data_IF_157731083516
#
_entry.id   IF_157731083516
#
_cell.length_a   1.000
_cell.length_b   1.000
_cell.length_c   1.000
_cell.angle_alpha   90.00
_cell.angle_beta   90.00
_cell.angle_gamma   90.00
#
_symmetry.space_group_name_H-M   'P 1'
#
loop_
_entity.id
_entity.type
_entity.pdbx_description
1 polymer ?
#
# COMPACT_ATOMS: atom_id res chain seq x y z
N UNK A 1 -38.97 2.04 -13.53
CA UNK A 1 -37.86 2.88 -14.24
C UNK A 1 -36.77 3.29 -13.74
N UNK A 2 -35.54 2.15 -13.60
CA UNK A 2 -34.16 2.58 -13.10
C UNK A 2 -33.44 3.41 -14.06
N UNK A 3 -33.00 4.22 -13.55
CA UNK A 3 -32.06 5.12 -13.77
C UNK A 3 -30.70 4.70 -13.62
N UNK A 4 -30.17 4.25 -14.63
CA UNK A 4 -28.40 3.86 -14.69
C UNK A 4 -27.91 5.36 -14.46
N UNK A 5 -27.83 5.94 -13.27
CA UNK A 5 -26.43 6.69 -13.03
C UNK A 5 -25.22 6.47 -13.30
N UNK A 6 -24.71 6.19 -14.62
CA UNK A 6 -23.49 5.64 -15.18
C UNK A 6 -22.60 7.15 -15.36
N UNK A 7 -21.92 7.45 -14.29
CA UNK A 7 -20.87 7.56 -13.70
C UNK A 7 -19.85 7.69 -14.68
N UNK A 8 -19.95 7.13 -16.73
CA UNK A 8 -18.95 7.28 -17.20
C UNK A 8 -18.92 8.53 -17.95
N UNK A 9 -16.97 8.84 -17.79
CA UNK A 9 -16.77 10.03 -18.39
C UNK A 9 -17.28 9.67 -20.10
N UNK A 10 -17.23 10.67 -20.63
CA UNK A 10 -17.81 10.54 -21.77
C UNK A 10 -16.69 10.91 -22.58
N UNK A 11 -16.47 10.56 -23.71
CA UNK A 11 -15.21 10.73 -23.96
C UNK A 11 -14.42 12.25 -24.66
N UNK A 12 -15.73 12.70 -24.81
CA UNK A 12 -15.39 14.24 -25.28
C UNK A 12 -14.76 15.02 -23.70
N UNK A 13 -15.47 14.60 -22.42
CA UNK A 13 -15.22 15.06 -21.27
C UNK A 13 -13.39 14.99 -21.35
N UNK A 14 -13.35 13.38 -21.27
CA UNK A 14 -12.00 13.35 -21.27
C UNK A 14 -10.67 14.20 -22.12
N UNK A 15 -11.40 14.31 -23.15
CA UNK A 15 -10.29 14.87 -23.83
C UNK A 15 -10.32 17.11 -23.51
N UNK A 16 -11.38 17.10 -22.92
CA UNK A 16 -11.30 18.30 -22.56
C UNK A 16 -10.94 18.37 -21.22
N UNK A 17 -11.05 17.35 -20.36
CA UNK A 17 -10.00 17.24 -19.39
C UNK A 17 -8.28 16.95 -19.78
N UNK A 18 -7.88 16.56 -20.37
CA UNK A 18 -6.87 16.10 -21.41
C UNK A 18 -5.98 17.57 -21.56
N UNK A 19 -7.34 18.29 -22.57
CA UNK A 19 -6.36 19.84 -22.66
C UNK A 19 -6.93 20.61 -21.43
N UNK A 20 -7.20 20.99 -20.63
CA UNK A 20 -7.02 21.77 -19.77
C UNK A 20 -5.75 20.84 -18.76
N UNK A 21 -5.49 19.77 -18.46
CA UNK A 21 -4.03 19.54 -18.28
C UNK A 21 -2.80 19.36 -18.64
N UNK A 22 -2.94 19.43 -20.18
CA UNK A 22 -1.99 20.28 -21.25
C UNK A 22 -1.25 21.81 -20.97
N UNK A 23 -2.02 22.77 -20.20
CA UNK A 23 -2.17 23.83 -20.20
C UNK A 23 -1.47 24.10 -18.59
N UNK A 24 -1.80 23.36 -17.26
CA UNK A 24 -0.97 23.71 -16.12
C UNK A 24 0.17 23.74 -16.75
N UNK A 25 0.81 24.60 -15.45
CA UNK A 25 2.37 24.85 -15.00
C UNK A 25 2.27 23.78 -14.56
N UNK A 26 3.75 23.71 -14.57
CA UNK A 26 4.50 22.90 -13.00
C UNK A 26 4.16 22.38 -12.32
N UNK A 27 4.18 23.94 -11.23
CA UNK A 27 3.80 24.37 -9.93
C UNK A 27 2.19 24.45 -9.54
N UNK A 28 1.06 23.90 -10.74
CA UNK A 28 0.31 23.56 -10.88
C UNK A 28 -0.51 22.23 -10.48
N UNK A 29 0.39 21.40 -11.50
CA UNK A 29 0.23 20.15 -11.37
C UNK A 29 1.17 19.65 -10.30
N UNK A 30 2.03 19.78 -9.43
CA UNK A 30 2.73 19.58 -8.22
C UNK A 30 1.55 19.59 -7.30
N UNK A 31 0.98 21.14 -6.80
CA UNK A 31 0.14 20.80 -6.23
C UNK A 31 -1.35 20.42 -6.18
N UNK A 32 -1.32 20.19 -7.34
CA UNK A 32 -2.42 19.05 -7.90
C UNK A 32 -2.31 17.73 -7.07
N UNK A 33 -1.57 17.20 -7.40
CA UNK A 33 -0.41 16.06 -7.06
C UNK A 33 -0.71 15.91 -5.30
N UNK A 34 -0.25 16.75 -5.28
CA UNK A 34 0.16 16.90 -3.46
C UNK A 34 -1.70 16.85 -3.21
N UNK A 35 -2.67 17.51 -3.37
CA UNK A 35 -3.85 17.25 -2.83
C UNK A 35 -4.78 16.21 -2.99
N UNK A 36 -4.42 14.98 -4.15
CA UNK A 36 -4.49 14.32 -4.70
C UNK A 36 -4.17 12.74 -3.86
N UNK A 37 -2.55 13.07 -3.18
CA UNK A 37 -1.74 12.01 -3.21
C UNK A 37 -2.40 11.41 -1.94
N UNK A 38 -3.10 9.84 -2.51
CA UNK A 38 -3.22 8.84 -1.69
C UNK A 38 -2.02 7.91 -0.87
N UNK A 39 -1.90 7.64 0.18
CA UNK A 39 -1.22 7.06 1.27
C UNK A 39 -0.80 6.03 0.15
N UNK A 40 -1.73 5.06 -0.74
CA UNK A 40 -1.05 3.53 -1.35
C UNK A 40 -0.29 4.28 -2.47
N UNK A 41 -0.36 5.46 -3.10
CA UNK A 41 0.69 6.00 -4.52
C UNK A 41 2.03 6.00 -3.29
N UNK A 42 2.32 6.16 -2.26
CA UNK A 42 3.80 5.99 -2.32
C UNK A 42 4.56 4.75 -2.04
N UNK A 43 3.36 3.56 -2.01
CA UNK A 43 3.89 2.22 -2.57
C UNK A 43 3.91 2.25 -3.98
N UNK A 44 3.65 2.84 -5.16
CA UNK A 44 3.76 2.88 -6.31
C UNK A 44 5.15 3.51 -6.30
N UNK A 45 5.23 4.61 -5.91
CA UNK A 45 6.74 5.65 -6.40
C UNK A 45 7.50 4.91 -5.46
N UNK A 46 7.51 4.16 -4.40
CA UNK A 46 9.10 2.92 -4.14
C UNK A 46 8.63 2.07 -5.63
N UNK A 47 8.36 1.45 -6.24
CA UNK A 47 8.23 -0.01 -7.11
C UNK A 47 8.74 0.87 -8.78
N UNK A 48 7.98 1.93 -8.86
CA UNK A 48 8.86 2.53 -10.18
C UNK A 48 9.85 3.08 -10.02
N UNK A 49 10.58 3.68 -8.64
CA UNK A 49 12.00 3.83 -8.32
C UNK A 49 12.82 2.75 -8.70
N UNK A 50 12.11 1.31 -7.69
CA UNK A 50 13.15 0.12 -8.28
C UNK A 50 13.45 0.24 -9.58
N UNK A 51 12.05 0.03 -10.35
CA UNK A 51 12.01 -0.21 -11.41
C UNK A 51 13.47 0.27 -12.53
N UNK A 52 12.98 1.76 -12.29
CA UNK A 52 14.05 2.86 -13.30
C UNK A 52 15.29 2.44 -12.66
N UNK A 53 15.87 2.58 -11.69
CA UNK A 53 17.44 2.21 -11.01
C UNK A 53 17.50 0.65 -11.23
N UNK A 54 16.92 0.02 -11.54
CA UNK A 54 17.15 -1.55 -11.78
C UNK A 54 16.59 -2.33 -10.17
N UNK A 55 17.14 -3.29 -10.57
CA UNK A 55 17.05 -3.94 -9.32
C UNK A 55 17.89 -3.96 -8.69
N UNK A 56 18.52 -3.53 -7.50
CA UNK A 56 19.70 -3.60 -6.90
C UNK A 56 20.61 -5.24 -6.85
N UNK A 57 21.53 -5.13 -7.64
CA UNK A 57 22.14 -5.75 -8.32
C UNK A 57 22.24 -7.07 -6.96
N UNK A 58 22.11 -8.32 -7.42
CA UNK A 58 22.58 -9.52 -6.38
C UNK A 58 24.06 -8.92 -5.63
N UNK A 59 25.07 -7.93 -5.95
CA UNK A 59 25.80 -7.53 -5.56
C UNK A 59 25.82 -6.94 -3.47
N UNK A 60 24.65 -6.83 -3.48
CA UNK A 60 24.20 -6.33 -2.33
C UNK A 60 22.94 -7.52 -1.26
N UNK A 61 23.29 -8.33 -1.65
CA UNK A 61 22.97 -10.10 -0.95
C UNK A 61 24.04 -9.94 0.07
N UNK A 62 24.77 -9.09 0.36
CA UNK A 62 25.38 -9.47 1.75
C UNK A 62 24.64 -10.58 2.48
N UNK A 63 24.57 -12.24 2.24
CA UNK A 63 24.29 -12.86 2.69
C UNK A 63 24.16 -13.40 4.47
N UNK A 64 23.72 -12.12 5.25
CA UNK A 64 24.05 -12.44 6.67
C UNK A 64 23.79 -13.82 6.87
N UNK A 65 24.15 -14.32 7.24
CA UNK A 65 24.12 -16.01 8.16
C UNK A 65 22.60 -15.82 8.46
N UNK A 66 21.26 -16.54 7.79
CA UNK A 66 20.21 -17.23 8.22
C UNK A 66 18.96 -15.95 7.48
N UNK A 67 19.58 -15.33 6.03
CA UNK A 67 18.99 -15.15 5.56
C UNK A 67 17.96 -15.91 4.41
N UNK A 68 17.08 -16.31 4.06
CA UNK A 68 16.53 -16.76 2.95
C UNK A 68 17.14 -16.78 1.39
N UNK A 69 17.35 -17.63 0.40
CA UNK A 69 18.19 -17.50 -0.48
C UNK A 69 16.94 -16.26 -1.80
N UNK A 70 15.51 -16.46 -1.42
CA UNK A 70 14.97 -15.46 -2.21
C UNK A 70 14.56 -14.38 -1.56
N UNK A 71 15.56 -14.00 -0.25
CA UNK A 71 15.24 -12.08 0.19
C UNK A 71 16.11 -11.56 -0.62
N UNK A 72 15.79 -10.56 -1.13
CA UNK A 72 16.57 -9.32 -1.47
C UNK A 72 16.25 -8.30 -0.80
N UNK A 73 15.17 -7.88 0.17
CA UNK A 73 15.52 -6.70 1.05
C UNK A 73 16.08 -7.18 2.46
N UNK A 74 16.67 -8.37 2.72
CA UNK A 74 17.30 -8.30 3.90
C UNK A 74 16.34 -8.64 5.26
N UNK A 75 14.94 -8.62 4.87
CA UNK A 75 14.46 -8.54 6.01
C UNK A 75 12.95 -9.92 6.19
N UNK A 76 13.23 -10.89 5.26
CA UNK A 76 12.47 -11.64 5.23
C UNK A 76 13.01 -13.00 6.05
N UNK A 77 11.82 -13.86 6.47
CA UNK A 77 11.91 -14.87 7.17
C UNK A 77 11.75 -15.91 6.61
N UNK A 78 12.98 -17.17 6.53
CA UNK A 78 12.15 -18.35 6.58
C UNK A 78 10.54 -19.21 6.91
N UNK A 79 9.87 -19.18 5.73
CA UNK A 79 8.51 -19.42 6.09
C UNK A 79 7.82 -20.87 5.50
N UNK A 80 7.00 -21.61 5.88
CA UNK A 80 7.24 -22.93 5.87
C UNK A 80 6.40 -23.40 4.53
N UNK A 81 5.66 -22.44 3.93
CA UNK A 81 5.58 -22.62 2.38
C UNK A 81 5.77 -22.06 1.06
N UNK A 82 6.12 -22.88 -0.11
CA UNK A 82 6.40 -21.48 -0.95
C UNK A 82 5.40 -20.87 -1.80
N UNK A 83 4.39 -20.67 -1.04
CA UNK A 83 3.36 -19.54 -1.34
C UNK A 83 3.83 -18.14 -0.70
N UNK A 84 4.06 -18.42 0.47
CA UNK A 84 4.13 -17.56 1.47
C UNK A 84 5.97 -17.09 1.40
N UNK A 85 6.28 -17.65 0.51
CA UNK A 85 8.31 -16.96 0.16
C UNK A 85 8.01 -16.37 -0.64
N UNK A 86 7.29 -15.12 -0.27
CA UNK A 86 7.66 -13.30 -1.33
C UNK A 86 8.46 -12.69 -0.53
N UNK A 87 9.39 -11.86 -1.36
CA UNK A 87 10.24 -10.75 -0.89
C UNK A 87 9.53 -9.58 -1.58
N UNK A 88 9.99 -8.47 -0.70
CA UNK A 88 9.02 -7.09 -2.05
C UNK A 88 10.19 -6.75 -2.27
N UNK A 89 10.76 -7.57 -3.12
CA UNK A 89 12.11 -6.99 -3.56
C UNK A 89 12.61 -5.64 -3.56
N UNK A 90 12.75 -4.87 -2.95
CA UNK A 90 13.26 -3.59 -2.55
C UNK A 90 14.58 -4.02 -1.96
N UNK A 91 15.64 -3.10 -2.33
CA UNK A 91 16.94 -2.71 -1.96
C UNK A 91 16.96 -3.00 -0.05
N UNK A 92 17.86 -3.14 0.22
CA UNK A 92 18.03 -3.17 1.98
C UNK A 92 17.64 -1.78 2.77
N UNK A 93 17.40 -0.85 2.06
CA UNK A 93 17.52 0.20 2.41
C UNK A 93 16.01 0.49 2.64
N UNK A 94 15.19 0.31 1.46
CA UNK A 94 14.15 0.21 1.28
C UNK A 94 12.78 -0.51 0.82
N UNK A 95 13.29 -1.49 1.92
CA UNK A 95 12.44 -2.47 2.00
C UNK A 95 10.77 -1.89 2.11
N UNK A 96 10.14 -2.01 2.08
CA UNK A 96 8.57 -1.89 2.42
C UNK A 96 8.28 -1.65 3.84
N UNK A 97 8.86 -2.75 4.76
CA UNK A 97 8.67 -2.69 6.03
C UNK A 97 9.51 -1.55 7.01
N UNK A 98 10.22 -0.94 6.21
CA UNK A 98 10.69 0.09 6.46
C UNK A 98 10.07 1.89 6.26
N UNK A 99 9.19 0.78 4.92
CA UNK A 99 8.52 2.68 4.64
C UNK A 99 7.61 3.51 6.31
N UNK A 100 7.60 4.41 6.37
CA UNK A 100 7.06 5.53 7.27
C UNK A 100 5.53 5.38 7.24
N UNK A 101 4.92 5.39 5.78
CA UNK A 101 3.98 5.31 5.47
C UNK A 101 3.26 3.88 5.85
N UNK A 102 3.93 2.76 5.83
CA UNK A 102 3.20 1.15 6.29
C UNK A 102 3.06 1.38 7.70
N UNK A 103 4.18 1.90 8.87
CA UNK A 103 3.89 2.07 10.08
C UNK A 103 2.51 3.28 10.64
N UNK A 104 2.63 4.10 9.56
CA UNK A 104 1.38 5.17 10.06
C UNK A 104 0.09 4.50 9.61
N UNK A 105 0.10 3.58 8.26
CA UNK A 105 -1.31 3.75 7.82
C UNK A 105 -1.41 2.23 8.05
N UNK A 106 -0.72 1.24 8.60
CA UNK A 106 -1.42 0.22 8.59
C UNK A 106 -0.64 -0.76 9.99
N UNK A 107 -0.02 -0.07 10.37
CA UNK A 107 0.95 -0.33 11.91
C UNK A 107 0.30 0.29 13.20
N UNK A 108 -0.02 1.02 12.81
CA UNK A 108 -0.85 2.40 13.71
C UNK A 108 -2.14 2.16 14.54
N UNK A 109 -1.83 1.56 15.82
CA UNK A 109 -2.82 0.94 16.87
C UNK A 109 -4.26 1.90 16.77
N UNK A 110 -3.85 3.17 16.64
CA UNK A 110 -5.31 4.18 16.16
C UNK A 110 -5.67 4.33 15.14
N UNK A 111 -5.29 3.73 13.91
CA UNK A 111 -5.38 3.28 12.61
C UNK A 111 -6.83 2.02 12.67
N UNK A 112 -5.60 1.12 13.42
CA UNK A 112 -6.29 -0.18 13.35
C UNK A 112 -7.41 -0.26 14.08
N UNK A 113 -7.74 0.19 15.16
CA UNK A 113 -9.13 0.74 15.87
C UNK A 113 -10.37 1.27 15.38
N UNK A 114 -9.91 2.49 14.58
CA UNK A 114 -10.94 3.30 13.96
C UNK A 114 -11.46 2.41 12.70
N UNK A 115 -10.89 1.54 11.99
CA UNK A 115 -11.39 0.48 10.58
C UNK A 115 -11.43 -0.53 11.11
N UNK A 116 -11.30 -0.95 12.63
CA UNK A 116 -12.44 -2.11 12.80
C UNK A 116 -13.29 -1.38 13.46
N UNK A 117 -13.78 -0.17 14.16
CA UNK A 117 -14.91 0.17 14.40
C UNK A 117 -15.79 0.45 13.35
N UNK A 118 -15.45 1.08 12.48
CA UNK A 118 -16.41 1.21 11.35
C UNK A 118 -16.64 -0.06 10.21
N UNK A 119 -15.66 -0.73 10.46
CA UNK A 119 -16.13 -2.50 10.08
C UNK A 119 -17.63 -3.40 10.82
N UNK A 120 -16.87 -3.17 12.13
CA UNK A 120 -18.07 -3.48 13.07
C UNK A 120 -19.31 -2.69 12.81
N UNK A 121 -19.81 -1.34 12.29
CA UNK A 121 -20.17 -0.67 12.39
C UNK A 121 -21.36 -0.53 11.29
N UNK A 122 -20.41 -1.20 10.08
CA UNK A 122 -20.97 -1.49 8.86
C UNK A 122 -21.37 -3.05 8.90
N UNK A 123 -21.22 -3.94 9.65
CA UNK A 123 -21.25 -5.22 9.57
C UNK A 123 -22.44 -5.39 10.67
N UNK A 124 -22.68 -4.75 11.61
CA UNK A 124 -23.15 -4.26 12.76
C UNK A 124 -23.03 -5.71 13.91
N UNK A 125 -21.76 -6.11 13.89
CA UNK A 125 -20.64 -7.03 15.10
C UNK A 125 -20.78 -6.03 16.11
N UNK A 126 -21.15 -6.77 17.33
CA UNK A 126 -21.05 -6.35 18.73
C UNK A 126 -19.87 -6.51 18.88
N UNK A 127 -19.17 -5.55 19.72
CA UNK A 127 -17.48 -5.20 20.04
C UNK A 127 -17.55 -5.36 21.37
N UNK A 128 -16.88 -7.32 21.47
CA UNK A 128 -16.86 -7.73 22.71
C UNK A 128 -15.58 -7.12 23.79
N UNK A 129 -14.92 -6.30 23.13
CA UNK A 129 -13.89 -5.27 24.09
C UNK A 129 -13.03 -6.17 24.93
N UNK A 130 -13.15 -7.74 25.18
CA UNK A 130 -11.69 -8.47 25.21
C UNK A 130 -10.58 -8.44 24.47
N UNK A 131 -9.96 -7.79 25.64
CA UNK A 131 -8.17 -7.15 24.56
C UNK A 131 -7.28 -8.53 24.51
N UNK A 132 -7.69 -10.15 25.16
CA UNK A 132 -7.27 -10.68 23.84
C UNK A 132 -7.41 -11.44 22.68
N UNK A 133 -8.66 -11.00 22.41
CA UNK A 133 -9.15 -10.76 21.33
C UNK A 133 -8.78 -9.63 20.29
N UNK A 134 -8.56 -8.71 20.59
CA UNK A 134 -7.84 -7.48 19.71
C UNK A 134 -6.35 -8.07 19.11
N UNK A 135 -5.79 -8.57 19.71
CA UNK A 135 -4.49 -8.97 19.00
C UNK A 135 -4.78 -9.33 17.50
N UNK A 136 -5.42 -10.70 17.68
CA UNK A 136 -5.68 -11.03 16.24
C UNK A 136 -6.41 -10.60 15.37
N UNK A 137 -7.87 -10.01 15.52
CA UNK A 137 -8.34 -8.94 15.11
C UNK A 137 -7.60 -7.41 14.63
N UNK A 138 -6.78 -7.47 15.02
CA UNK A 138 -5.69 -6.25 14.20
C UNK A 138 -4.59 -7.03 13.55
N UNK A 139 -4.28 -8.04 13.75
CA UNK A 139 -3.54 -8.37 12.59
C UNK A 139 -4.09 -8.82 11.70
N UNK A 140 -5.39 -9.39 11.41
CA UNK A 140 -6.46 -9.71 9.97
C UNK A 140 -6.39 -7.95 9.68
N UNK A 141 -6.84 -6.78 10.30
CA UNK A 141 -6.96 -5.70 9.76
C UNK A 141 -5.92 -4.82 9.59
N UNK A 142 -4.44 -5.38 9.96
CA UNK A 142 -3.43 -5.04 9.38
C UNK A 142 -3.09 -5.50 7.89
N UNK A 143 -2.94 -6.77 7.86
CA UNK A 143 -2.95 -7.45 6.35
C UNK A 143 -4.21 -7.01 5.26
N UNK A 144 -5.62 -6.44 5.83
CA UNK A 144 -6.66 -5.67 4.65
C UNK A 144 -5.84 -4.37 4.62
N UNK A 145 -5.78 -3.89 5.18
CA UNK A 145 -4.91 -2.61 5.11
C UNK A 145 -3.57 -2.34 3.78
N UNK A 146 -2.88 -3.33 4.36
CA UNK A 146 -1.75 -3.69 3.69
C UNK A 146 -1.84 -3.71 1.92
N UNK A 147 -2.84 -4.85 1.78
CA UNK A 147 -3.53 -5.41 0.77
C UNK A 147 -4.43 -4.17 -0.10
N UNK A 148 -5.18 -3.22 0.65
CA UNK A 148 -5.85 -1.97 0.18
C UNK A 148 -4.47 -0.85 -0.13
N UNK A 149 -3.47 -0.77 0.18
CA UNK A 149 -1.97 0.08 0.07
C UNK A 149 -1.66 -0.42 -1.16
N UNK A 150 -1.37 -1.77 -1.20
CA UNK A 150 -0.66 -2.20 -2.26
C UNK A 150 -1.33 -2.97 -3.64
N UNK A 151 -2.73 -3.32 -3.44
CA UNK A 151 -3.03 -4.01 -4.81
C UNK A 151 -3.95 -2.62 -5.15
N UNK A 152 -3.42 -1.61 -6.46
CA UNK A 152 -4.20 -1.22 -7.60
C UNK A 152 -3.99 -1.92 -8.71
#
# INVERSE_FOLDING_TARGET
MRTELGWRLTPQSMVETQAMVAELSEEEIWGLLEAIMDPGMVFDLLWMRQSRNGRPGEEQAAVAPGLPLWCHCGRCKDMPTDMERKCSGQGLAQCVSLAPHLFLYVLENGVLRIARRYRNDVLSLSYTGDPRYDHREYQHDTYRHFVQLNLK
#
